data_IF_277163973911
#
_entry.id   IF_277163973911
#
_cell.length_a   1.000
_cell.length_b   1.000
_cell.length_c   1.000
_cell.angle_alpha   90.00
_cell.angle_beta   90.00
_cell.angle_gamma   90.00
#
_symmetry.space_group_name_H-M   'P 1'
#
loop_
_entity.id
_entity.type
_entity.pdbx_description
1 polymer ?
#
# COMPACT_ATOMS: atom_id res chain seq x y z
N UNK A 1 -33.64 -7.62 -10.25
CA UNK A 1 -32.51 -6.59 -10.53
C UNK A 1 -32.15 -6.24 -9.41
N UNK A 2 -33.01 -6.78 -7.87
CA UNK A 2 -32.78 -5.99 -6.77
C UNK A 2 -31.27 -6.86 -5.91
N UNK A 3 -31.08 -7.78 -6.30
CA UNK A 3 -30.07 -8.61 -5.92
C UNK A 3 -28.68 -8.36 -6.14
N UNK A 4 -28.37 -7.47 -7.38
CA UNK A 4 -27.36 -7.20 -7.58
C UNK A 4 -26.96 -5.91 -6.86
N UNK A 5 -28.02 -5.04 -6.66
CA UNK A 5 -27.74 -3.60 -5.90
C UNK A 5 -27.85 -3.77 -4.53
N UNK A 6 -27.90 -4.80 -3.93
CA UNK A 6 -27.77 -5.09 -2.36
C UNK A 6 -26.47 -6.22 -2.08
N UNK A 7 -25.37 -6.59 -3.06
CA UNK A 7 -24.29 -7.02 -3.53
C UNK A 7 -23.43 -6.10 -3.42
N UNK A 8 -23.74 -4.90 -4.12
CA UNK A 8 -23.09 -3.66 -4.56
C UNK A 8 -23.17 -2.59 -3.19
N UNK A 9 -23.74 -2.42 -2.42
CA UNK A 9 -24.45 -2.09 -1.28
C UNK A 9 -23.27 -2.60 0.02
N UNK A 10 -23.70 -3.71 0.23
CA UNK A 10 -23.11 -4.92 1.07
C UNK A 10 -21.29 -4.76 0.99
N UNK A 11 -20.75 -5.07 -0.33
CA UNK A 11 -19.85 -4.46 -0.43
C UNK A 11 -18.85 -2.90 -0.29
N UNK A 12 -19.73 -1.81 -0.66
CA UNK A 12 -19.29 -0.79 0.15
C UNK A 12 -19.20 -0.70 1.46
N UNK A 13 -20.08 -1.20 1.97
CA UNK A 13 -20.26 -1.08 3.78
C UNK A 13 -18.87 -1.77 4.12
N UNK A 14 -18.67 -2.71 3.47
CA UNK A 14 -17.46 -3.46 3.93
C UNK A 14 -16.41 -2.74 3.74
N UNK A 15 -16.45 -1.89 2.51
CA UNK A 15 -15.04 -0.87 2.60
C UNK A 15 -15.04 0.44 3.06
N UNK A 16 -16.18 0.57 3.71
CA UNK A 16 -16.19 2.34 4.75
C UNK A 16 -15.07 2.61 5.45
N UNK A 17 -14.13 1.32 6.12
CA UNK A 17 -13.45 1.75 7.15
C UNK A 17 -12.36 1.99 6.01
N UNK A 18 -11.48 1.59 4.83
CA UNK A 18 -11.03 1.68 4.13
C UNK A 18 -11.18 2.93 3.56
N UNK A 19 -12.19 3.65 2.93
CA UNK A 19 -12.49 4.76 2.56
C UNK A 19 -12.12 6.28 3.17
N UNK A 20 -12.59 5.59 4.75
CA UNK A 20 -12.34 6.24 5.97
C UNK A 20 -10.92 6.39 6.20
N UNK A 21 -9.71 5.68 6.50
CA UNK A 21 -8.67 5.36 6.38
C UNK A 21 -8.11 6.03 5.41
N UNK A 22 -8.20 5.72 4.17
CA UNK A 22 -7.63 6.64 3.01
C UNK A 22 -8.01 7.93 2.86
N UNK A 23 -8.67 8.16 3.32
CA UNK A 23 -9.16 9.84 3.16
C UNK A 23 -8.53 11.22 4.15
N UNK A 24 -8.87 9.88 5.54
CA UNK A 24 -8.13 10.97 6.72
C UNK A 24 -6.49 10.69 6.40
N UNK A 25 -5.60 9.28 6.38
CA UNK A 25 -4.06 9.00 6.08
C UNK A 25 -3.73 10.21 4.69
N UNK A 26 -4.33 10.48 4.20
CA UNK A 26 -4.20 10.99 2.28
C UNK A 26 -3.85 12.66 3.13
N UNK A 27 -5.06 12.99 3.96
CA UNK A 27 -5.28 14.48 4.77
C UNK A 27 -3.79 14.96 5.61
N UNK A 28 -3.60 13.75 6.47
CA UNK A 28 -2.47 13.64 7.56
C UNK A 28 -1.25 13.95 6.55
N UNK A 29 -0.89 12.57 5.50
CA UNK A 29 0.21 12.68 4.88
C UNK A 29 0.45 14.35 3.95
N UNK A 30 -0.43 14.81 3.62
CA UNK A 30 -0.63 16.16 2.79
C UNK A 30 -0.41 17.38 3.88
N UNK A 31 -0.63 17.20 5.27
CA UNK A 31 -0.63 18.09 6.35
C UNK A 31 0.94 18.00 6.43
N UNK A 32 1.54 16.78 6.72
CA UNK A 32 2.80 16.64 7.26
C UNK A 32 3.93 17.18 6.22
N UNK A 33 3.47 16.68 4.63
CA UNK A 33 4.49 17.17 3.42
C UNK A 33 4.24 19.03 3.57
N UNK A 34 3.04 19.47 3.67
CA UNK A 34 3.31 20.39 3.70
C UNK A 34 3.97 21.42 5.03
N UNK A 35 4.05 20.89 5.73
CA UNK A 35 4.88 21.33 6.84
C UNK A 35 5.90 20.75 6.90
N UNK A 36 6.44 19.95 6.56
CA UNK A 36 7.61 19.50 6.39
C UNK A 36 8.82 20.72 5.09
N UNK A 37 7.62 20.49 3.73
CA UNK A 37 8.20 21.83 2.99
C UNK A 37 8.52 23.25 3.51
N UNK A 38 7.51 23.78 4.49
CA UNK A 38 7.67 24.86 5.48
C UNK A 38 8.74 25.44 6.42
N UNK A 39 9.68 24.20 6.94
CA UNK A 39 10.62 23.77 7.63
C UNK A 39 11.41 23.97 7.20
N UNK A 40 12.05 24.46 5.83
CA UNK A 40 13.09 24.10 5.03
C UNK A 40 14.44 25.28 5.31
N UNK A 41 15.11 25.02 6.41
CA UNK A 41 16.80 24.74 6.16
C UNK A 41 17.65 24.32 5.34
N UNK A 42 18.30 24.46 5.00
CA UNK A 42 18.36 24.03 3.22
C UNK A 42 20.11 22.86 3.79
N UNK A 43 20.27 22.01 4.86
CA UNK A 43 21.48 21.29 4.95
C UNK A 43 21.09 19.80 5.55
N UNK A 44 20.90 18.60 4.55
CA UNK A 44 21.06 17.42 4.94
C UNK A 44 20.58 16.43 4.00
N UNK A 45 21.03 15.32 3.75
CA UNK A 45 21.16 13.83 3.36
C UNK A 45 19.68 13.48 3.39
N UNK A 46 18.67 14.34 3.81
CA UNK A 46 16.82 14.00 4.06
C UNK A 46 16.48 14.77 2.11
N UNK A 47 17.64 15.23 1.51
CA UNK A 47 16.82 15.66 0.46
C UNK A 47 16.93 15.17 -0.55
N UNK A 48 17.13 14.19 -0.79
CA UNK A 48 16.40 13.08 -2.15
C UNK A 48 15.43 12.49 -1.79
N UNK A 49 14.57 12.05 -0.53
CA UNK A 49 12.98 11.71 -0.18
C UNK A 49 12.11 13.10 -0.28
N UNK A 50 12.22 14.31 -0.40
CA UNK A 50 11.82 15.37 -0.30
C UNK A 50 12.10 16.20 -1.65
N UNK A 51 12.91 16.33 -2.19
CA UNK A 51 13.03 16.82 -3.24
C UNK A 51 12.85 15.71 -4.60
N UNK A 52 12.25 14.53 -3.85
CA UNK A 52 11.65 13.20 -4.98
C UNK A 52 10.29 14.08 -5.32
N UNK A 53 9.00 13.60 -3.82
CA UNK A 53 8.10 14.16 -4.17
C UNK A 53 7.67 15.34 -4.67
N UNK A 54 8.50 16.59 -4.78
CA UNK A 54 8.50 18.52 -5.45
C UNK A 54 8.87 17.61 -6.78
N UNK A 55 9.15 16.80 -7.25
CA UNK A 55 10.14 16.74 -8.75
C UNK A 55 9.05 15.77 -9.39
N UNK A 56 8.26 14.91 -8.73
CA UNK A 56 7.71 13.65 -9.04
C UNK A 56 6.80 14.31 -10.68
N UNK A 57 6.98 13.83 -11.68
CA UNK A 57 6.19 13.69 -13.16
C UNK A 57 5.28 12.59 -12.79
N UNK A 58 3.83 13.09 -13.26
CA UNK A 58 2.41 12.49 -12.99
C UNK A 58 2.63 10.97 -13.48
N UNK A 59 3.67 10.24 -14.21
CA UNK A 59 3.99 8.73 -14.47
C UNK A 59 4.73 7.97 -13.57
N UNK A 60 5.34 9.00 -12.47
CA UNK A 60 5.78 8.13 -11.62
C UNK A 60 5.35 8.35 -9.62
N UNK A 61 3.93 9.52 -10.42
CA UNK A 61 3.07 9.29 -9.28
C UNK A 61 1.98 8.36 -8.83
N UNK A 62 1.61 7.85 -10.09
CA UNK A 62 0.90 6.73 -10.47
C UNK A 62 1.59 5.61 -9.31
N UNK A 63 2.37 5.08 -9.67
CA UNK A 63 2.91 3.70 -8.66
C UNK A 63 3.14 4.00 -7.37
N UNK A 64 3.41 4.83 -6.74
CA UNK A 64 3.32 5.85 -5.56
C UNK A 64 2.00 5.89 -4.79
N UNK A 65 0.86 6.33 -5.41
CA UNK A 65 -0.59 6.50 -5.20
C UNK A 65 -0.52 5.01 -5.18
N UNK A 66 -0.70 3.94 -6.48
CA UNK A 66 -1.13 2.37 -5.96
C UNK A 66 -0.12 2.00 -5.03
N UNK A 67 0.66 2.38 -4.22
CA UNK A 67 1.85 1.26 -3.44
C UNK A 67 1.00 2.39 -1.92
N UNK A 68 0.57 3.50 -2.05
CA UNK A 68 -0.52 4.18 -0.70
C UNK A 68 -1.58 3.64 -0.45
N UNK A 69 -2.39 3.37 -1.24
CA UNK A 69 -3.17 2.74 -1.54
C UNK A 69 -3.22 1.42 -1.05
N UNK A 70 -2.46 1.02 -1.52
CA UNK A 70 -2.01 -0.78 -0.53
C UNK A 70 -2.03 -0.52 0.64
N UNK A 71 -1.04 0.04 1.33
CA UNK A 71 -0.65 0.46 2.50
C UNK A 71 -2.33 0.93 3.03
N UNK A 72 -2.99 1.99 2.66
CA UNK A 72 -4.25 2.20 3.81
C UNK A 72 -5.49 0.71 3.59
N UNK A 73 -5.30 0.10 2.51
CA UNK A 73 -6.09 -1.19 2.94
C UNK A 73 -5.64 -1.86 3.89
N UNK A 74 -4.39 -2.57 3.72
CA UNK A 74 -3.66 -3.31 4.64
C UNK A 74 -4.05 -2.55 5.97
N UNK A 75 -4.02 -0.93 6.37
CA UNK A 75 -3.93 -0.48 7.46
C UNK A 75 -5.29 -0.42 7.67
N UNK A 76 -6.29 -0.62 7.31
CA UNK A 76 -7.61 -1.10 7.35
C UNK A 76 -7.92 -2.28 8.18
N UNK A 77 -7.42 -3.04 7.95
CA UNK A 77 -7.36 -4.31 8.17
C UNK A 77 -7.15 -4.91 9.26
N UNK A 78 -5.76 -4.23 9.90
CA UNK A 78 -5.33 -3.50 10.84
C UNK A 78 -6.41 -2.75 11.86
N UNK A 79 -6.94 -2.10 11.93
CA UNK A 79 -8.40 -1.14 12.71
C UNK A 79 -9.44 -2.07 12.61
N UNK A 80 -9.74 -2.75 11.65
CA UNK A 80 -10.59 -3.83 12.46
C UNK A 80 -10.23 -4.81 12.98
N UNK A 81 -9.14 -4.87 13.35
CA UNK A 81 -8.90 -6.35 14.41
C UNK A 81 -8.73 -7.79 13.45
N UNK A 82 -8.23 -7.47 12.26
CA UNK A 82 -7.92 -8.12 10.95
C UNK A 82 -9.22 -8.70 10.27
N UNK A 83 -10.25 -8.31 10.67
CA UNK A 83 -11.66 -8.49 9.88
C UNK A 83 -10.84 -8.70 8.33
N UNK A 84 -10.94 -9.40 7.85
CA UNK A 84 -10.36 -9.80 6.17
C UNK A 84 -11.85 -10.12 5.25
N UNK A 85 -12.39 -9.56 4.54
CA UNK A 85 -13.12 -10.10 3.61
C UNK A 85 -12.57 -10.16 2.13
N UNK A 86 -13.57 -10.60 1.30
CA UNK A 86 -12.90 -11.29 -0.40
C UNK A 86 -12.56 -10.11 -0.61
N UNK A 87 -13.56 -9.04 -0.60
CA UNK A 87 -13.30 -8.14 -1.59
C UNK A 87 -12.29 -6.98 -1.16
N UNK A 88 -11.56 -7.17 -0.15
CA UNK A 88 -10.20 -6.80 0.38
C UNK A 88 -8.65 -7.47 -0.17
N UNK A 89 -9.23 -8.26 -0.31
CA UNK A 89 -8.07 -9.83 -1.21
C UNK A 89 -8.09 -9.38 -2.60
N UNK A 90 -9.45 -9.61 -3.27
CA UNK A 90 -9.55 -8.78 -4.38
C UNK A 90 -9.26 -7.60 -5.12
N UNK A 91 -9.37 -6.75 -3.87
CA UNK A 91 -8.54 -5.29 -4.55
C UNK A 91 -7.28 -5.73 -4.18
N UNK A 92 -6.83 -6.24 -3.42
CA UNK A 92 -5.02 -6.21 -3.15
C UNK A 92 -4.19 -6.71 -4.04
N UNK A 93 -5.01 -7.89 -4.61
CA UNK A 93 -4.82 -8.47 -6.07
C UNK A 93 -4.86 -7.34 -7.24
N UNK A 94 -5.92 -6.47 -7.32
CA UNK A 94 -5.97 -5.88 -8.12
C UNK A 94 -4.97 -4.58 -8.23
N UNK A 95 -4.41 -4.10 -7.14
CA UNK A 95 -3.48 -2.80 -7.17
C UNK A 95 -2.09 -3.35 -7.02
N UNK A 96 -2.17 -4.55 -7.12
CA UNK A 96 -0.92 -5.30 -7.32
C UNK A 96 -0.81 -5.76 -8.67
N UNK A 97 -1.34 -6.05 -9.39
CA UNK A 97 -1.36 -6.11 -10.41
C UNK A 97 -1.21 -5.19 -11.39
N UNK A 98 -1.76 -3.88 -11.03
CA UNK A 98 -1.99 -2.42 -11.39
C UNK A 98 -0.15 -2.27 -11.37
N UNK A 99 0.21 -2.29 -10.00
CA UNK A 99 1.21 -1.87 -9.85
C UNK A 99 2.14 -2.66 -10.83
N UNK A 100 2.54 -3.96 -10.91
CA UNK A 100 3.46 -4.57 -11.63
C UNK A 100 3.35 -4.24 -13.25
N UNK A 101 2.09 -4.05 -13.66
CA UNK A 101 1.73 -3.32 -15.16
C UNK A 101 2.69 -2.18 -15.11
N UNK A 102 2.47 -1.33 -14.44
CA UNK A 102 3.39 -0.04 -14.13
C UNK A 102 4.54 0.46 -14.02
N UNK A 103 5.32 -1.12 -13.49
CA UNK A 103 6.93 -0.81 -12.77
C UNK A 103 7.45 -1.07 -13.78
N UNK A 104 7.04 -1.55 -15.62
CA UNK A 104 7.61 -1.49 -17.05
C UNK A 104 8.93 -2.22 -16.80
N UNK A 105 9.51 -3.00 -15.74
CA UNK A 105 10.84 -2.65 -15.23
C UNK A 105 11.16 -4.22 -14.62
N UNK A 106 12.20 -5.48 -15.42
CA UNK A 106 11.93 -6.85 -14.39
C UNK A 106 13.19 -7.19 -13.60
N UNK A 107 13.66 -6.00 -13.35
CA UNK A 107 14.58 -5.39 -11.80
C UNK A 107 13.54 -5.72 -10.48
N UNK A 108 13.86 -6.48 -9.86
CA UNK A 108 13.13 -6.72 -8.92
C UNK A 108 11.56 -7.01 -8.70
N UNK A 109 11.22 -7.33 -9.85
CA UNK A 109 10.08 -8.09 -10.23
C UNK A 109 9.65 -9.40 -9.32
N UNK A 110 10.26 -10.56 -9.30
CA UNK A 110 10.26 -11.73 -8.81
C UNK A 110 9.98 -11.50 -7.39
N UNK A 111 10.98 -10.23 -6.86
CA UNK A 111 10.82 -10.17 -5.39
C UNK A 111 9.52 -9.70 -5.00
N UNK A 112 8.60 -8.73 -5.91
CA UNK A 112 6.81 -8.10 -5.82
C UNK A 112 6.09 -9.17 -5.72
N UNK A 113 6.08 -10.03 -6.70
CA UNK A 113 5.89 -11.27 -6.81
C UNK A 113 5.91 -12.16 -5.70
N UNK A 114 6.48 -12.28 -5.46
CA UNK A 114 6.82 -13.03 -4.01
C UNK A 114 6.29 -12.68 -2.79
N UNK A 115 6.28 -11.13 -2.49
CA UNK A 115 5.70 -10.24 -1.83
C UNK A 115 4.36 -10.34 -1.72
N UNK A 116 3.58 -10.30 -3.00
CA UNK A 116 2.31 -9.91 -3.25
C UNK A 116 1.29 -11.58 -2.98
N UNK A 117 2.12 -12.19 -3.26
CA UNK A 117 1.70 -13.70 -3.11
C UNK A 117 1.59 -14.09 -1.26
N UNK A 118 2.72 -13.37 -0.85
CA UNK A 118 2.91 -13.95 0.75
C UNK A 118 1.57 -13.06 1.57
N UNK A 119 1.69 -11.67 0.87
CA UNK A 119 1.00 -10.57 1.53
C UNK A 119 -0.71 -11.33 1.29
N UNK A 120 -0.89 -11.94 0.07
CA UNK A 120 -2.29 -12.31 -0.34
C UNK A 120 -2.69 -13.70 0.27
N UNK A 121 -1.49 -14.40 0.40
CA UNK A 121 -1.53 -15.63 1.66
C UNK A 121 -1.65 -15.63 2.98
N UNK A 122 -1.33 -14.34 3.57
CA UNK A 122 -1.82 -13.92 5.00
C UNK A 122 -3.09 -13.07 5.41
N UNK A 123 -3.34 -12.38 4.38
CA UNK A 123 -4.45 -11.60 4.22
C UNK A 123 -5.80 -13.19 4.24
N UNK A 124 -5.52 -14.66 3.36
CA UNK A 124 -6.59 -15.69 3.12
C UNK A 124 -6.03 -15.89 4.74
N UNK A 125 -5.37 -16.17 5.22
CA UNK A 125 -4.96 -16.68 6.85
C UNK A 125 -5.65 -15.87 7.68
N UNK A 126 -5.73 -14.78 7.83
CA UNK A 126 -6.33 -14.20 8.58
C UNK A 126 -7.91 -13.99 8.06
N UNK A 127 -8.23 -14.00 7.16
CA UNK A 127 -9.96 -14.15 7.12
C UNK A 127 -10.05 -15.57 7.23
N UNK A 128 -9.72 -16.34 7.12
CA UNK A 128 -9.90 -18.10 7.59
C UNK A 128 -9.55 -18.29 9.36
N UNK A 129 -8.91 -17.46 9.96
CA UNK A 129 -8.99 -17.38 11.24
C UNK A 129 -9.89 -16.18 11.86
N UNK A 130 -9.95 -15.31 11.40
CA UNK A 130 -11.17 -14.59 11.59
C UNK A 130 -12.79 -15.32 11.83
N UNK A 131 -13.45 -16.16 10.73
CA UNK A 131 -14.22 -16.59 10.15
C UNK A 131 -14.42 -18.05 11.37
N UNK A 132 -13.20 -18.69 11.48
CA UNK A 132 -12.96 -19.86 12.44
C UNK A 132 -13.26 -18.76 14.34
N UNK A 133 -12.70 -18.49 15.00
CA UNK A 133 -12.90 -16.90 16.02
C UNK A 133 -14.25 -16.80 16.26
N UNK A 134 -14.83 -16.01 15.28
CA UNK A 134 -16.53 -15.75 14.87
C UNK A 134 -17.07 -17.17 15.25
N UNK A 135 -17.56 -18.15 13.99
CA UNK A 135 -18.14 -18.96 13.94
C UNK A 135 -18.03 -20.45 14.95
N UNK A 136 -16.87 -20.49 15.79
CA UNK A 136 -16.60 -21.82 15.80
C UNK A 136 -16.49 -21.55 17.46
N UNK A 137 -15.31 -20.88 17.95
CA UNK A 137 -14.48 -20.78 19.31
C UNK A 137 -13.63 -19.23 19.32
N UNK A 138 -14.30 -18.97 20.40
CA UNK A 138 -14.05 -17.09 20.96
C UNK A 138 -12.40 -17.56 21.83
N UNK A 139 -10.95 -17.91 20.76
CA UNK A 139 -9.99 -18.20 21.79
C UNK A 139 -9.29 -16.87 21.76
N UNK A 140 -8.39 -16.60 22.33
CA UNK A 140 -7.60 -15.49 22.85
C UNK A 140 -6.65 -15.49 21.93
N UNK A 141 -5.79 -16.81 21.80
CA UNK A 141 -5.11 -17.45 21.20
C UNK A 141 -4.56 -16.76 19.57
N UNK A 142 -6.03 -17.35 19.34
CA UNK A 142 -6.30 -16.88 17.82
C UNK A 142 -6.21 -15.91 17.38
N UNK A 143 -7.22 -14.92 18.18
CA UNK A 143 -7.18 -13.13 18.18
C UNK A 143 -5.96 -12.67 17.91
N UNK A 144 -5.32 -13.54 19.50
CA UNK A 144 -3.65 -12.52 19.20
C UNK A 144 -2.80 -13.17 17.95
N UNK A 145 -3.05 -13.80 17.30
CA UNK A 145 -1.87 -14.26 16.02
C UNK A 145 -2.78 -13.64 14.57
N UNK A 146 -3.91 -13.43 14.84
CA UNK A 146 -4.53 -12.27 13.60
C UNK A 146 -3.86 -11.00 13.82
N UNK A 147 -4.20 -10.33 15.32
CA UNK A 147 -3.41 -9.19 15.08
C UNK A 147 -2.09 -9.01 14.94
N UNK A 148 -1.20 -9.77 15.34
CA UNK A 148 0.09 -9.92 14.69
C UNK A 148 0.48 -9.94 13.02
N UNK A 149 -0.39 -10.73 12.55
CA UNK A 149 -0.98 -11.24 10.98
C UNK A 149 -1.19 -10.00 10.81
N UNK A 150 -1.90 -8.93 11.17
CA UNK A 150 -2.70 -7.40 10.74
C UNK A 150 -1.13 -6.87 10.49
N UNK A 151 -0.31 -6.80 11.88
CA UNK A 151 1.17 -5.91 12.24
C UNK A 151 1.93 -6.62 11.04
N UNK A 152 2.23 -7.33 10.82
CA UNK A 152 2.98 -7.93 10.03
C UNK A 152 3.01 -7.56 8.28
N UNK A 153 1.39 -7.69 7.38
CA UNK A 153 1.52 -7.00 6.91
C UNK A 153 1.05 -5.95 6.44
N UNK A 154 1.20 -4.64 7.75
CA UNK A 154 1.10 -3.25 7.56
C UNK A 154 2.64 -2.98 7.55
N UNK A 155 3.51 -3.31 8.44
CA UNK A 155 4.87 -3.17 8.14
C UNK A 155 5.77 -3.90 6.86
N UNK A 156 5.16 -4.74 5.89
CA UNK A 156 5.63 -5.10 4.66
C UNK A 156 4.79 -3.95 3.91
N UNK A 157 3.51 -3.40 4.10
CA UNK A 157 3.15 -2.57 3.44
C UNK A 157 4.05 -1.18 3.50
N UNK A 158 4.35 -0.84 4.49
CA UNK A 158 5.55 0.23 4.82
C UNK A 158 7.13 0.08 4.19
N UNK A 159 7.23 -1.51 4.42
CA UNK A 159 8.58 -1.78 2.94
C UNK A 159 8.10 -0.95 2.07
N UNK A 160 6.59 -1.71 1.19
CA UNK A 160 6.66 -1.61 -0.38
C UNK A 160 7.17 -0.19 -0.74
N UNK A 161 6.01 0.68 0.54
CA UNK A 161 6.27 2.36 0.06
C UNK A 161 7.63 2.57 -0.06
N UNK A 162 8.45 1.85 0.93
CA UNK A 162 10.18 2.62 0.52
C UNK A 162 10.65 2.13 -0.37
N UNK A 163 10.62 0.96 -1.00
CA UNK A 163 10.85 0.50 -1.99
C UNK A 163 10.61 0.87 -3.27
N UNK A 164 9.16 1.41 -3.46
CA UNK A 164 8.62 2.09 -4.56
C UNK A 164 9.08 3.67 -4.66
N UNK A 165 9.53 3.98 -3.69
CA UNK A 165 10.16 5.37 -3.55
C UNK A 165 11.60 5.53 -4.03
N UNK A 166 12.25 4.75 -3.14
CA UNK A 166 13.78 4.28 -3.88
C UNK A 166 14.34 3.82 -5.39
N UNK A 167 12.86 2.89 -5.78
CA UNK A 167 13.33 2.43 -7.45
C UNK A 167 12.63 3.77 -7.85
N UNK A 168 11.96 4.17 -7.86
CA UNK A 168 11.21 5.73 -8.45
C UNK A 168 12.59 7.18 -8.69
N UNK A 169 13.37 6.95 -7.53
CA UNK A 169 14.85 7.75 -7.40
C UNK A 169 15.87 7.16 -7.99
N UNK A 170 16.20 5.78 -8.17
CA UNK A 170 17.24 5.32 -9.24
C UNK A 170 17.12 5.63 -10.32
N UNK A 171 15.54 5.61 -11.01
CA UNK A 171 14.90 5.18 -12.00
C UNK A 171 14.98 7.25 -12.98
N UNK A 172 15.00 7.64 -11.75
CA UNK A 172 15.42 9.15 -12.51
C UNK A 172 16.81 9.68 -12.33
N UNK A 173 17.80 9.12 -11.58
CA UNK A 173 18.89 9.35 -11.63
C UNK A 173 19.47 8.54 -12.77
N UNK A 174 19.13 7.11 -13.12
CA UNK A 174 19.85 6.76 -14.44
C UNK A 174 19.24 7.60 -15.47
N UNK A 175 17.93 8.12 -15.75
CA UNK A 175 17.73 9.19 -16.84
C UNK A 175 18.52 9.89 -16.76
N UNK A 176 19.03 11.01 -15.83
CA UNK A 176 19.34 11.86 -15.58
C UNK A 176 20.62 11.92 -16.02
N UNK A 177 21.59 10.74 -16.05
CA UNK A 177 23.11 10.12 -16.09
C UNK A 177 22.78 10.10 -17.81
N UNK A 178 21.98 9.44 -18.22
CA UNK A 178 21.77 8.94 -19.60
C UNK A 178 22.01 10.50 -20.79
N UNK A 179 20.81 11.13 -19.84
CA UNK A 179 21.32 12.58 -20.81
C UNK A 179 22.26 13.43 -20.84
N UNK A 180 22.78 13.09 -19.64
CA UNK A 180 24.62 13.53 -19.66
C UNK A 180 25.87 13.11 -21.13
N UNK A 181 25.35 11.94 -21.26
CA UNK A 181 26.18 10.96 -22.68
C UNK A 181 25.90 11.66 -23.88
N UNK A 182 24.39 12.11 -23.90
CA UNK A 182 24.29 12.56 -25.20
C UNK A 182 24.52 14.22 -25.97
N UNK A 183 25.18 14.70 -24.69
CA UNK A 183 25.87 15.78 -24.92
C UNK A 183 27.33 15.82 -24.76
N UNK A 184 27.72 14.74 -24.81
CA UNK A 184 29.68 14.88 -25.14
C UNK A 184 30.09 14.19 -26.32
#
# INVERSE_FOLDING_TARGET
>A
MTKKMNDIITGIIELKIFIIVSAIGTLLCGAFLLLACRKFQWEGKNRKWIGFFYELGMADSVPLAVSLLKFFLLFSVLITGGHVELVHIILYLMLELLFLGWRGTTKGLLSDIVMGVVTTGVLVVMQLLYHYLHEIIMDGKILTVVILLGILVSINAVADIFRSGSYIMVKKGNKAHGKTKEHI
#
